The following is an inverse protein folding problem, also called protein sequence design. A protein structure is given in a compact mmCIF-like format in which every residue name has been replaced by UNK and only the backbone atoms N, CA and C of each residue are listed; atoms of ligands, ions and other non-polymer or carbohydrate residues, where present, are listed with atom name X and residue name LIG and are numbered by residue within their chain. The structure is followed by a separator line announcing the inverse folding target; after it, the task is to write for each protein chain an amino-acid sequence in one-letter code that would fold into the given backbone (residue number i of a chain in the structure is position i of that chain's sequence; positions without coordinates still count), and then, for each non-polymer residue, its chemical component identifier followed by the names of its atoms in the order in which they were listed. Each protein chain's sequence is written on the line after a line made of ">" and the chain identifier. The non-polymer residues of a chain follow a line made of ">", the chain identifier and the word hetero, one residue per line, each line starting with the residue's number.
data_IF_868342768462
#
_entry.id   IF_868342768462
#
_cell.length_a   1.000
_cell.length_b   1.000
_cell.length_c   1.000
_cell.angle_alpha   90.00
_cell.angle_beta   90.00
_cell.angle_gamma   90.00
#
_symmetry.space_group_name_H-M   'P 1'
#
loop_
_entity.id
_entity.type
_entity.pdbx_description
1 polymer ?
#
# COMPACT_ATOMS: atom_id res chain seq x y z
N UNK A 1 42.55 -20.19 42.30
CA UNK A 1 41.73 -20.47 41.51
C UNK A 1 40.95 -19.39 40.81
N UNK A 2 40.93 -19.04 39.77
CA UNK A 2 40.73 -17.67 38.83
C UNK A 2 38.86 -17.88 38.02
N UNK A 3 38.62 -16.81 38.06
CA UNK A 3 37.08 -16.76 38.33
C UNK A 3 36.64 -16.47 36.95
N UNK A 4 35.65 -17.70 36.09
CA UNK A 4 35.11 -17.92 35.02
C UNK A 4 33.66 -17.16 35.12
N UNK A 5 33.96 -15.84 34.50
CA UNK A 5 32.63 -14.82 33.94
C UNK A 5 31.79 -15.60 32.81
N UNK A 6 30.59 -16.19 33.14
CA UNK A 6 30.19 -16.26 31.80
C UNK A 6 28.58 -15.47 32.18
N UNK A 7 28.76 -14.57 31.45
CA UNK A 7 27.56 -13.60 31.55
C UNK A 7 26.38 -13.84 30.74
N UNK A 8 25.75 -15.02 31.16
CA UNK A 8 24.25 -15.20 30.14
C UNK A 8 23.28 -14.28 30.51
N UNK A 9 23.66 -13.39 29.72
CA UNK A 9 22.64 -12.14 28.94
C UNK A 9 21.84 -13.19 28.37
N UNK A 10 21.02 -13.93 29.08
CA UNK A 10 19.36 -13.87 27.74
C UNK A 10 19.46 -12.98 27.31
N UNK A 11 19.65 -12.44 26.16
CA UNK A 11 19.11 -11.58 25.48
C UNK A 11 17.61 -11.46 25.17
N UNK A 12 16.50 -10.22 25.51
CA UNK A 12 15.64 -10.65 25.36
C UNK A 12 15.31 -10.58 23.84
N UNK A 13 14.30 -11.80 23.27
CA UNK A 13 13.67 -12.12 22.27
C UNK A 13 12.69 -11.05 21.79
N UNK A 14 13.21 -9.46 21.50
CA UNK A 14 12.55 -8.68 21.10
C UNK A 14 11.53 -9.96 19.75
N UNK A 15 10.68 -10.22 19.93
CA UNK A 15 9.57 -10.40 19.05
C UNK A 15 9.53 -9.31 18.54
N UNK A 16 9.74 -8.95 17.68
CA UNK A 16 9.42 -7.98 16.51
C UNK A 16 7.77 -8.31 16.27
N UNK A 17 6.61 -8.12 16.82
CA UNK A 17 5.29 -8.06 16.40
C UNK A 17 4.90 -6.92 15.96
N UNK A 18 5.68 -6.95 14.54
CA UNK A 18 5.58 -5.98 13.78
C UNK A 18 3.75 -6.47 13.23
N UNK A 19 2.73 -6.86 13.09
CA UNK A 19 1.88 -5.28 13.43
C UNK A 19 2.09 -4.32 12.08
N UNK A 20 1.59 -5.35 11.07
CA UNK A 20 1.96 -5.01 9.92
C UNK A 20 1.63 -3.48 9.47
N UNK A 21 2.54 -2.02 9.68
CA UNK A 21 1.47 -1.45 9.18
C UNK A 21 1.87 -1.09 7.60
N UNK A 22 1.15 -1.10 6.84
CA UNK A 22 1.55 -1.04 5.26
C UNK A 22 1.80 0.33 5.17
N UNK A 23 3.09 0.19 5.40
CA UNK A 23 4.09 1.58 5.02
C UNK A 23 3.43 2.19 3.91
N UNK A 24 3.50 3.57 3.47
CA UNK A 24 2.89 4.61 2.48
C UNK A 24 2.96 3.79 1.00
N UNK A 25 4.35 3.55 0.75
CA UNK A 25 4.77 2.77 -0.49
C UNK A 25 4.07 1.55 -1.20
N UNK A 26 3.85 0.71 0.21
CA UNK A 26 3.02 -0.47 0.45
C UNK A 26 1.34 -0.16 -0.06
N UNK A 27 0.72 1.05 0.50
CA UNK A 27 -0.92 1.52 0.49
C UNK A 27 -0.46 1.46 -1.11
N UNK A 28 0.70 2.85 -1.47
CA UNK A 28 0.47 3.25 -2.84
C UNK A 28 0.44 1.80 -4.02
N UNK A 29 1.20 0.77 -3.96
CA UNK A 29 1.37 -0.35 -4.37
C UNK A 29 -0.04 -1.25 -4.52
N UNK A 30 -0.50 -1.13 -3.25
CA UNK A 30 -1.87 -1.86 -3.62
C UNK A 30 -3.29 -1.20 -4.15
N UNK A 31 -2.93 0.26 -4.01
CA UNK A 31 -4.31 1.21 -4.97
C UNK A 31 -4.08 1.12 -6.33
N UNK A 32 -2.67 0.80 -6.78
CA UNK A 32 -2.28 1.01 -8.27
C UNK A 32 -2.64 -0.40 -8.37
N UNK A 33 -2.13 -1.10 -7.91
CA UNK A 33 -2.75 -2.97 -8.23
C UNK A 33 -4.27 -2.95 -8.22
N UNK A 34 -4.83 -2.51 -7.07
CA UNK A 34 -6.82 -2.24 -7.73
C UNK A 34 -6.55 -1.77 -8.51
N UNK A 35 -6.68 -0.40 -9.19
CA UNK A 35 -7.02 0.19 -9.91
C UNK A 35 -6.27 -0.54 -11.38
N UNK A 36 -5.39 -1.10 -11.64
CA UNK A 36 -4.97 -1.90 -13.00
C UNK A 36 -5.75 -2.82 -13.01
N UNK A 37 -6.03 -4.04 -12.21
CA UNK A 37 -6.96 -4.77 -11.79
C UNK A 37 -8.46 -4.56 -12.03
N UNK A 38 -9.18 -3.41 -11.88
CA UNK A 38 -10.23 -3.27 -12.00
C UNK A 38 -10.76 -2.42 -13.90
N UNK A 39 -9.23 -2.09 -14.11
CA UNK A 39 -9.48 -1.32 -15.22
C UNK A 39 -9.09 -2.41 -16.23
N UNK A 40 -8.38 -3.39 -16.38
CA UNK A 40 -7.83 -4.26 -17.51
C UNK A 40 -9.41 -4.80 -18.15
N UNK A 41 -10.19 -4.84 -17.69
CA UNK A 41 -11.57 -5.32 -18.21
C UNK A 41 -12.00 -4.37 -19.43
N UNK A 42 -12.14 -4.29 -20.13
CA UNK A 42 -12.54 -3.66 -21.24
C UNK A 42 -13.78 -2.53 -21.05
N UNK A 43 -14.85 -2.93 -20.26
CA UNK A 43 -15.74 -2.32 -19.89
C UNK A 43 -15.67 -1.31 -18.77
N UNK A 44 -14.59 -0.64 -18.29
CA UNK A 44 -14.22 -0.26 -17.14
C UNK A 44 -12.83 -0.10 -17.33
N UNK A 45 -13.31 1.72 -17.95
CA UNK A 45 -12.22 2.70 -18.41
C UNK A 45 -11.59 3.54 -17.35
N UNK A 46 -12.28 3.44 -15.75
CA UNK A 46 -11.69 3.95 -14.47
C UNK A 46 -12.62 3.48 -13.34
N UNK A 47 -12.33 3.56 -12.28
CA UNK A 47 -12.89 3.43 -10.80
C UNK A 47 -12.47 4.47 -10.05
N UNK A 48 -13.81 4.59 -9.39
CA UNK A 48 -14.04 5.56 -8.31
C UNK A 48 -13.33 5.54 -7.18
N UNK A 49 -12.98 6.58 -6.24
CA UNK A 49 -12.14 6.36 -5.09
C UNK A 49 -13.07 5.59 -4.00
N UNK A 50 -14.51 5.36 -3.90
CA UNK A 50 -14.83 4.61 -3.30
C UNK A 50 -15.27 3.47 -3.70
N UNK A 51 -15.05 3.21 -5.24
CA UNK A 51 -14.73 1.70 -5.33
C UNK A 51 -13.15 1.49 -4.91
N UNK A 52 -12.12 1.80 -4.83
CA UNK A 52 -10.85 1.59 -4.18
C UNK A 52 -11.33 1.13 -3.20
N UNK A 53 -11.53 2.27 -2.09
CA UNK A 53 -12.25 2.28 -0.71
C UNK A 53 -12.52 0.90 -0.14
N UNK A 54 -13.48 0.56 -1.01
CA UNK A 54 -14.70 -0.63 -0.85
C UNK A 54 -13.65 -2.17 -1.04
N UNK A 55 -12.55 -1.93 -2.24
CA UNK A 55 -11.75 -2.99 -2.66
C UNK A 55 -10.85 -3.04 -1.38
N UNK A 56 -10.36 -1.99 -0.96
CA UNK A 56 -9.07 -1.86 0.27
C UNK A 56 -10.11 -2.34 1.85
N UNK A 57 -11.19 -2.61 1.73
CA UNK A 57 -12.04 -2.34 2.63
C UNK A 57 -11.81 -3.50 3.95
N UNK A 58 -11.24 -3.75 5.13
CA UNK A 58 -10.50 -4.80 5.70
C UNK A 58 -9.19 -4.91 6.06
N UNK A 59 -8.26 -3.71 5.32
CA UNK A 59 -6.55 -3.67 4.69
C UNK A 59 -6.03 -3.14 6.09
N UNK A 60 -6.93 -2.28 7.08
CA UNK A 60 -6.19 -1.35 7.32
C UNK A 60 -5.95 -0.32 7.31
N UNK A 61 -6.21 0.18 5.69
CA UNK A 61 -5.72 1.38 5.36
C UNK A 61 -6.66 2.71 5.50
N UNK A 62 -6.24 3.75 5.90
CA UNK A 62 -7.20 4.79 6.58
C UNK A 62 -7.49 5.81 5.11
N UNK A 63 -8.63 6.65 5.39
CA UNK A 63 -8.52 7.50 3.83
C UNK A 63 -8.00 8.11 4.13
N UNK A 64 -7.15 9.11 4.90
CA UNK A 64 -5.95 9.62 4.58
C UNK A 64 -5.25 8.87 3.49
N UNK A 65 -4.25 8.02 4.43
CA UNK A 65 -3.41 7.06 3.75
C UNK A 65 -3.38 6.52 1.87
N UNK A 66 -4.95 6.62 1.58
CA UNK A 66 -5.27 6.21 0.40
C UNK A 66 -5.10 7.39 -0.03
N UNK A 67 -5.87 9.10 -0.15
CA UNK A 67 -5.65 9.94 -0.55
C UNK A 67 -4.27 10.30 -1.04
N UNK A 68 -3.43 10.06 0.15
CA UNK A 68 -2.33 10.33 -0.23
C UNK A 68 -1.39 9.32 -1.05
N UNK A 69 -1.70 8.10 -1.37
CA UNK A 69 -1.35 7.28 -1.66
C UNK A 69 -1.85 7.41 -3.72
N UNK A 70 -3.26 8.05 -3.35
CA UNK A 70 -3.37 8.03 -5.39
C UNK A 70 -3.25 9.70 -5.90
N UNK A 71 -2.94 10.09 -4.35
CA UNK A 71 -2.15 12.08 -4.77
C UNK A 71 -0.72 11.68 -5.01
N UNK A 72 0.37 10.67 -4.89
CA UNK A 72 1.74 10.44 -5.03
C UNK A 72 1.49 9.35 -6.44
N UNK A 73 0.31 8.50 -6.79
CA UNK A 73 0.78 7.89 -7.80
C UNK A 73 0.10 8.62 -9.37
N UNK A 74 -0.78 9.91 -8.87
CA UNK A 74 -1.09 11.05 -10.12
C UNK A 74 0.26 11.79 -10.06
N UNK A 75 0.94 11.99 -9.14
CA UNK A 75 2.11 13.01 -9.65
C UNK A 75 3.44 12.13 -10.24
N UNK A 76 3.59 10.53 -9.55
CA UNK A 76 4.35 10.16 -10.31
C UNK A 76 4.07 9.49 -11.65
N UNK A 77 2.57 9.95 -12.06
CA UNK A 77 2.56 9.51 -13.62
C UNK A 77 2.09 7.66 -13.95
N UNK A 78 1.59 7.25 -12.25
CA UNK A 78 1.57 5.71 -12.64
C UNK A 78 -0.32 5.74 -12.35
N UNK A 79 -1.09 6.57 -12.11
CA UNK A 79 -2.14 6.49 -12.19
C UNK A 79 -2.71 8.19 -12.91
N UNK A 80 -3.57 8.16 -13.71
CA UNK A 80 -4.48 9.54 -14.16
C UNK A 80 -5.59 9.91 -13.07
N UNK A 81 -5.83 10.93 -12.68
CA UNK A 81 -6.85 11.25 -12.29
C UNK A 81 -7.99 11.81 -13.37
N UNK A 82 -9.31 10.99 -13.63
CA UNK A 82 -10.05 11.67 -14.79
C UNK A 82 -11.51 12.42 -14.14
N UNK A 83 -12.43 12.85 -14.27
CA UNK A 83 -13.42 13.09 -14.25
C UNK A 83 -14.52 11.87 -13.87
N UNK A 84 -14.77 11.67 -12.13
CA UNK A 84 -15.26 10.13 -12.14
C UNK A 84 -13.84 9.21 -11.54
N UNK A 85 -12.65 9.49 -10.86
CA UNK A 85 -12.46 8.20 -10.57
C UNK A 85 -10.72 8.11 -11.20
N UNK A 86 -10.30 7.39 -11.16
CA UNK A 86 -8.51 6.99 -11.29
C UNK A 86 -8.74 5.78 -12.43
N UNK A 87 -7.54 5.57 -13.31
CA UNK A 87 -7.21 4.97 -14.25
C UNK A 87 -5.55 5.11 -14.42
N UNK A 88 -5.43 4.07 -14.99
CA UNK A 88 -3.94 3.75 -14.63
C UNK A 88 -3.67 4.13 -15.90
N UNK A 89 -2.07 5.34 -15.73
CA UNK A 89 -1.37 5.81 -16.66
C UNK A 89 -1.61 5.21 -18.31
N UNK A 90 -1.49 5.23 -19.25
CA UNK A 90 -1.25 4.44 -20.40
C UNK A 90 0.30 3.83 -20.82
N UNK A 91 0.65 2.93 -20.32
CA UNK A 91 1.30 2.36 -20.28
C UNK A 91 1.88 2.24 -21.86
N UNK A 92 2.11 2.46 -22.85
CA UNK A 92 2.71 2.38 -24.24
C UNK A 92 3.56 1.25 -24.22
N UNK A 93 3.09 0.32 -24.38
CA UNK A 93 3.82 -1.17 -24.59
C UNK A 93 4.18 -1.45 -26.06
#
# INVERSE_FOLDING_TARGET
>A
MEPRSERSRTGALAVSADGSSVSADGVAAMVCRVVELNTVDVAVERIDREAIERTLAGSGIDGEALDAALARLVASGDLVETPGGFRPAERES
#
